data_IF_199432670676
#
_entry.id   IF_199432670676
#
_cell.length_a   1.000
_cell.length_b   1.000
_cell.length_c   1.000
_cell.angle_alpha   90.00
_cell.angle_beta   90.00
_cell.angle_gamma   90.00
#
_symmetry.space_group_name_H-M   'P 1'
#
loop_
_entity.id
_entity.type
_entity.pdbx_description
1 polymer ?
#
# COMPACT_ATOMS: atom_id res chain seq x y z
N UNK A 1 16.23 -41.96 -2.91
CA UNK A 1 16.67 -40.83 -1.80
C UNK A 1 16.47 -39.94 -1.84
N UNK A 2 17.61 -39.18 -3.05
CA UNK A 2 17.57 -37.96 -2.65
C UNK A 2 16.43 -37.24 -3.93
N UNK A 3 15.49 -38.05 -4.50
CA UNK A 3 14.57 -36.87 -5.10
C UNK A 3 12.88 -37.12 -4.27
N UNK A 4 13.00 -38.04 -2.92
CA UNK A 4 11.73 -37.60 -1.93
C UNK A 4 11.99 -36.25 -0.72
N UNK A 5 13.79 -35.86 -1.11
CA UNK A 5 14.17 -35.13 -0.06
C UNK A 5 13.76 -33.64 -0.60
N UNK A 6 13.56 -33.77 -2.11
CA UNK A 6 13.13 -32.06 -2.90
C UNK A 6 11.54 -31.90 -2.84
N UNK A 7 11.35 -32.93 -2.82
CA UNK A 7 9.43 -32.46 -3.08
C UNK A 7 8.89 -32.44 -1.67
N UNK A 8 9.83 -32.73 -0.71
CA UNK A 8 9.44 -32.59 0.62
C UNK A 8 9.76 -31.39 1.25
N UNK A 9 10.57 -30.26 0.84
CA UNK A 9 11.42 -29.50 0.84
C UNK A 9 10.86 -28.15 0.17
N UNK A 10 10.54 -28.41 -1.10
CA UNK A 10 10.15 -27.72 -2.05
C UNK A 10 9.47 -26.76 -1.23
N UNK A 11 9.46 -25.40 -1.08
CA UNK A 11 8.08 -24.66 -1.19
C UNK A 11 7.07 -24.42 -2.13
N UNK A 12 5.71 -24.70 -1.72
CA UNK A 12 5.13 -24.85 -2.65
C UNK A 12 5.08 -23.44 -3.61
N UNK A 13 4.31 -23.28 -4.74
CA UNK A 13 4.26 -21.95 -5.56
C UNK A 13 3.29 -21.14 -4.94
N UNK A 14 2.72 -21.80 -4.07
CA UNK A 14 1.29 -20.74 -3.17
C UNK A 14 2.22 -20.13 -2.39
N UNK A 15 3.05 -20.67 -1.24
CA UNK A 15 4.02 -20.24 -0.30
C UNK A 15 4.98 -18.99 -0.40
N UNK A 16 5.23 -19.51 -2.16
CA UNK A 16 6.42 -18.87 -2.61
C UNK A 16 5.48 -17.12 -3.01
N UNK A 17 4.40 -17.75 -3.42
CA UNK A 17 3.93 -16.58 -4.06
C UNK A 17 3.45 -15.36 -2.83
N UNK A 18 2.96 -15.63 -1.45
CA UNK A 18 2.62 -15.54 -0.18
C UNK A 18 3.74 -14.74 0.21
N UNK A 19 5.28 -14.92 0.39
CA UNK A 19 6.23 -14.20 0.79
C UNK A 19 6.25 -13.19 -0.52
N UNK A 20 6.32 -13.72 -1.41
CA UNK A 20 6.75 -12.39 -2.33
C UNK A 20 5.75 -10.84 -2.02
N UNK A 21 4.56 -11.17 -1.70
CA UNK A 21 3.48 -10.35 -1.49
C UNK A 21 4.07 -9.27 -0.36
N UNK A 22 4.43 -10.01 1.21
CA UNK A 22 4.79 -9.25 2.01
C UNK A 22 6.35 -8.60 1.75
N UNK A 23 7.22 -9.44 1.13
CA UNK A 23 8.22 -8.78 0.91
C UNK A 23 7.86 -7.43 0.18
N UNK A 24 7.63 -7.87 -0.93
CA UNK A 24 7.17 -5.91 -1.79
C UNK A 24 6.61 -5.01 -0.94
N UNK A 25 5.54 -5.23 -0.13
CA UNK A 25 5.10 -4.25 0.87
C UNK A 25 6.47 -3.86 2.08
N UNK A 26 7.11 -4.84 2.79
CA UNK A 26 8.20 -4.69 3.54
C UNK A 26 9.40 -3.51 2.70
N UNK A 27 10.05 -4.06 0.91
CA UNK A 27 10.97 -3.31 0.36
C UNK A 27 10.41 -1.38 0.34
N UNK A 28 8.66 -1.80 0.04
CA UNK A 28 8.30 -0.46 -0.23
C UNK A 28 8.36 0.58 1.00
N UNK A 29 8.41 -0.18 2.16
CA UNK A 29 8.48 0.68 3.16
C UNK A 29 9.63 1.06 3.63
N UNK A 30 10.72 0.20 3.20
CA UNK A 30 12.38 0.30 3.14
C UNK A 30 12.31 1.62 2.50
N UNK A 31 12.01 1.25 1.04
CA UNK A 31 11.97 2.12 0.23
C UNK A 31 11.44 3.77 0.84
N UNK A 32 10.70 3.85 1.49
CA UNK A 32 9.77 4.94 1.99
C UNK A 32 10.67 5.42 2.93
N UNK A 33 10.99 4.81 3.78
CA UNK A 33 11.97 5.38 5.36
C UNK A 33 13.54 5.94 4.94
N UNK A 34 14.15 5.45 3.64
CA UNK A 34 15.67 5.73 2.75
C UNK A 34 15.09 7.04 2.37
N UNK A 35 14.25 7.03 2.12
CA UNK A 35 13.72 8.81 1.06
C UNK A 35 13.58 9.93 2.47
N UNK A 36 13.46 9.68 3.43
CA UNK A 36 13.33 10.51 4.35
C UNK A 36 14.84 10.80 5.35
N UNK A 37 15.34 9.67 5.40
CA UNK A 37 16.74 9.56 6.22
C UNK A 37 17.55 10.32 5.38
N UNK A 38 17.82 11.59 5.38
CA UNK A 38 18.53 12.67 5.32
C UNK A 38 19.75 11.66 6.22
N UNK A 39 21.31 10.95 4.80
CA UNK A 39 21.64 10.38 5.20
C UNK A 39 22.99 10.87 6.31
N UNK A 40 22.52 11.68 7.41
CA UNK A 40 23.50 11.51 8.67
C UNK A 40 23.64 9.83 9.35
N UNK A 41 25.28 9.63 8.91
CA UNK A 41 25.57 8.53 9.71
C UNK A 41 25.45 8.33 11.05
N UNK A 42 24.56 7.31 11.38
CA UNK A 42 24.71 6.93 12.90
C UNK A 42 23.25 6.93 13.02
N UNK A 43 22.35 7.40 12.70
CA UNK A 43 21.06 7.36 12.86
C UNK A 43 20.19 5.81 12.73
N UNK A 44 19.97 4.71 13.40
CA UNK A 44 19.63 3.93 13.07
C UNK A 44 18.49 3.94 12.32
N UNK A 45 18.31 3.68 11.12
CA UNK A 45 17.03 2.66 10.50
C UNK A 45 15.81 2.88 10.56
N UNK A 46 14.53 3.43 10.58
CA UNK A 46 13.43 3.33 10.97
C UNK A 46 12.81 1.77 10.95
N UNK A 47 13.24 0.98 10.02
CA UNK A 47 13.11 -0.37 10.46
C UNK A 47 12.53 -1.18 10.87
N UNK A 48 12.89 -1.09 12.54
CA UNK A 48 12.42 -1.15 13.39
C UNK A 48 11.30 -1.17 13.61
N UNK A 49 9.70 -0.38 13.15
CA UNK A 49 8.83 0.36 13.11
C UNK A 49 7.91 -0.74 12.15
N UNK A 50 8.75 -1.77 11.27
CA UNK A 50 8.03 -2.04 10.19
C UNK A 50 7.30 -3.27 10.68
N UNK A 51 6.17 -3.43 10.60
CA UNK A 51 5.27 -4.74 11.58
C UNK A 51 5.04 -5.87 10.11
N UNK A 52 5.05 -7.07 10.59
CA UNK A 52 4.90 -8.03 9.85
C UNK A 52 3.05 -7.81 9.01
N UNK A 53 3.08 -7.55 8.07
CA UNK A 53 2.08 -7.06 7.53
C UNK A 53 1.29 -8.73 6.83
N UNK A 54 -0.22 -9.23 7.29
CA UNK A 54 -0.83 -10.19 6.90
C UNK A 54 -0.85 -10.49 5.57
N UNK A 55 -1.40 -11.33 5.16
CA UNK A 55 -0.99 -12.35 3.60
C UNK A 55 -2.26 -11.58 2.98
N UNK A 56 -3.58 -11.35 3.53
CA UNK A 56 -4.84 -10.42 3.11
C UNK A 56 -4.99 -9.27 2.66
N UNK A 57 -4.20 -8.65 4.04
CA UNK A 57 -3.66 -7.30 3.81
C UNK A 57 -2.56 -6.48 2.98
N UNK A 58 -1.82 -7.59 2.61
CA UNK A 58 -1.00 -7.15 1.40
C UNK A 58 -1.28 -7.63 0.35
N UNK A 59 -1.93 -8.59 -0.41
CA UNK A 59 -2.93 -8.53 -0.98
C UNK A 59 -3.58 -7.34 -1.81
N UNK A 60 -4.55 -7.05 -0.78
CA UNK A 60 -5.47 -5.83 -0.51
C UNK A 60 -4.46 -4.21 -1.07
N UNK A 61 -3.23 -3.86 -0.38
CA UNK A 61 -2.77 -3.00 -0.56
C UNK A 61 -1.98 -2.90 -1.74
N UNK A 62 -1.67 -3.99 -2.60
CA UNK A 62 -0.92 -4.27 -4.02
C UNK A 62 -2.37 -4.57 -5.00
N UNK A 63 -3.93 -4.11 -4.67
CA UNK A 63 -4.76 -4.07 -5.56
C UNK A 63 -4.67 -3.04 -6.26
N UNK A 64 -4.59 -3.31 -7.36
CA UNK A 64 -4.93 -1.84 -8.80
C UNK A 64 -6.41 -1.17 -7.97
N UNK A 65 -5.97 0.09 -7.73
CA UNK A 65 -7.43 0.88 -7.48
C UNK A 65 -8.11 0.36 -9.36
N UNK A 66 -7.86 0.03 -10.26
CA UNK A 66 -9.00 -0.57 -11.51
C UNK A 66 -10.09 -1.52 -10.49
N UNK A 67 -9.58 -2.02 -9.52
CA UNK A 67 -9.78 -3.40 -9.20
C UNK A 67 -11.19 -2.92 -8.24
N UNK A 68 -10.63 -1.76 -7.16
CA UNK A 68 -11.80 -1.79 -6.01
C UNK A 68 -13.38 -0.76 -6.57
N UNK A 69 -13.63 -1.11 -7.32
CA UNK A 69 -14.97 -0.34 -8.24
C UNK A 69 -15.25 1.05 -8.35
N UNK A 70 -13.99 1.98 -8.27
CA UNK A 70 -13.96 3.37 -8.34
C UNK A 70 -13.76 3.73 -9.63
N UNK A 71 -14.37 4.71 -9.85
CA UNK A 71 -15.13 5.23 -10.72
C UNK A 71 -13.67 5.40 -11.65
N UNK A 72 -13.34 5.23 -12.82
CA UNK A 72 -12.54 5.03 -13.80
C UNK A 72 -11.90 6.53 -14.08
N UNK A 73 -12.70 7.72 -14.00
CA UNK A 73 -12.55 8.91 -14.20
C UNK A 73 -11.59 9.66 -12.97
N UNK A 74 -12.46 9.06 -11.52
CA UNK A 74 -11.20 9.33 -11.02
C UNK A 74 -9.69 8.59 -10.48
N UNK A 75 -9.80 6.96 -11.25
CA UNK A 75 -8.35 6.21 -11.26
C UNK A 75 -8.01 6.70 -12.57
N UNK A 76 -8.24 7.24 -13.39
CA UNK A 76 -7.29 7.80 -14.68
C UNK A 76 -6.51 9.44 -13.87
N UNK A 77 -7.41 10.16 -12.73
CA UNK A 77 -6.64 11.17 -12.15
C UNK A 77 -5.67 11.37 -11.73
N UNK A 78 -6.01 9.79 -10.34
CA UNK A 78 -4.82 9.43 -9.41
C UNK A 78 -3.63 8.78 -10.49
N UNK A 79 -4.14 8.51 -11.48
CA UNK A 79 -2.70 7.77 -12.66
C UNK A 79 -1.72 8.61 -12.79
N UNK A 80 -2.41 9.91 -13.19
CA UNK A 80 -1.95 11.48 -13.80
C UNK A 80 -0.83 11.59 -12.39
N UNK A 81 -1.22 11.33 -11.49
CA UNK A 81 -0.61 12.05 -10.33
C UNK A 81 0.53 10.71 -9.61
N UNK A 82 0.34 9.35 -10.27
CA UNK A 82 0.95 8.78 -10.10
C UNK A 82 0.86 7.54 -8.90
N UNK A 83 -0.63 7.85 -8.44
CA UNK A 83 -0.80 6.58 -8.12
C UNK A 83 -1.78 5.78 -8.46
N UNK A 84 -1.12 3.89 -8.12
CA UNK A 84 -1.52 3.23 -9.13
C UNK A 84 -2.13 1.74 -8.58
N UNK A 85 -2.14 1.92 -7.08
CA UNK A 85 -2.22 0.88 -6.37
C UNK A 85 -2.77 1.40 -5.15
N UNK A 86 -3.54 0.72 -4.34
CA UNK A 86 -4.35 0.70 -3.10
C UNK A 86 -2.79 1.76 -2.19
N UNK A 87 -1.85 0.60 -1.66
CA UNK A 87 -0.70 1.16 -1.34
C UNK A 87 -0.16 2.60 -1.36
N UNK A 88 0.05 3.25 -2.68
CA UNK A 88 0.48 3.95 -3.07
C UNK A 88 -0.89 5.43 -2.43
N UNK A 89 -1.73 4.85 -2.79
CA UNK A 89 -2.74 5.68 -2.39
C UNK A 89 -2.99 6.28 -1.09
N UNK A 90 -2.79 5.41 0.17
CA UNK A 90 -2.78 4.96 1.40
C UNK A 90 -1.65 5.91 1.72
N UNK A 91 -0.27 5.72 1.06
CA UNK A 91 0.53 6.21 1.26
C UNK A 91 0.62 7.46 1.58
N UNK A 92 0.13 8.15 0.35
CA UNK A 92 -0.66 9.20 0.04
C UNK A 92 -1.22 10.13 0.98
N UNK A 93 -1.74 9.52 1.48
CA UNK A 93 -3.17 9.65 2.17
C UNK A 93 -2.22 10.15 3.99
N UNK A 94 -1.75 8.94 4.02
CA UNK A 94 -1.12 8.92 5.31
C UNK A 94 -0.02 9.83 5.85
N UNK A 95 0.68 10.16 4.40
CA UNK A 95 1.96 11.84 4.62
C UNK A 95 1.40 13.02 4.54
N UNK A 96 0.32 13.02 3.60
CA UNK A 96 -0.27 14.60 3.15
C UNK A 96 -1.46 15.17 3.94
N UNK A 97 -2.40 14.11 4.53
CA UNK A 97 -3.47 13.78 4.96
C UNK A 97 -4.53 13.44 3.57
N UNK A 98 -5.68 13.45 3.75
CA UNK A 98 -6.87 13.07 2.96
C UNK A 98 -7.18 14.07 1.94
N UNK A 99 -7.46 14.98 2.64
CA UNK A 99 -7.86 16.67 1.54
C UNK A 99 -6.66 17.56 0.73
N UNK A 100 -5.52 16.41 0.92
CA UNK A 100 -4.15 16.30 0.21
C UNK A 100 -4.82 16.19 -1.14
N UNK A 101 -5.50 15.15 -1.61
CA UNK A 101 -5.94 14.93 -2.62
C UNK A 101 -6.80 15.50 -3.49
N UNK A 102 -7.47 17.06 -2.89
CA UNK A 102 -8.24 17.88 -3.22
C UNK A 102 -7.14 18.66 -4.14
N UNK A 103 -6.17 18.41 -3.85
CA UNK A 103 -4.96 19.82 -4.11
C UNK A 103 -4.19 19.21 -5.31
N UNK A 104 -4.52 17.50 -5.57
CA UNK A 104 -3.66 17.66 -7.00
C UNK A 104 -4.51 17.65 -8.43
N UNK A 105 -3.58 17.80 -9.13
CA UNK A 105 -4.57 18.54 -11.03
C UNK A 105 -5.36 17.40 -11.22
N UNK A 106 -6.51 18.13 -11.40
CA UNK A 106 -7.41 17.74 -12.12
C UNK A 106 -8.48 17.05 -11.03
N UNK A 107 -8.34 16.80 -9.76
CA UNK A 107 -9.02 15.76 -8.69
C UNK A 107 -9.63 17.38 -7.68
N UNK A 108 -10.93 16.93 -8.44
CA UNK A 108 -11.57 18.13 -7.28
C UNK A 108 -12.47 17.76 -6.25
N UNK A 109 -13.40 18.12 -5.55
CA UNK A 109 -13.70 18.08 -3.88
C UNK A 109 -14.97 16.93 -4.48
N UNK A 110 -15.63 16.70 -5.02
CA UNK A 110 -16.74 15.57 -5.31
C UNK A 110 -16.03 14.18 -5.92
N UNK A 111 -14.59 14.51 -6.21
CA UNK A 111 -13.92 13.31 -6.27
C UNK A 111 -13.63 12.10 -5.26
N UNK A 112 -12.77 13.58 -4.37
CA UNK A 112 -12.65 13.08 -3.39
C UNK A 112 -13.76 12.39 -2.14
N UNK A 113 -14.90 12.99 -2.52
CA UNK A 113 -16.40 12.52 -1.49
C UNK A 113 -16.65 11.18 -2.15
N UNK A 114 -16.53 11.16 -3.43
CA UNK A 114 -16.70 9.60 -4.66
C UNK A 114 -15.88 8.54 -3.82
N UNK A 115 -14.26 9.06 -4.00
CA UNK A 115 -13.45 7.88 -3.31
C UNK A 115 -13.29 7.86 -2.34
N UNK A 116 -13.78 8.69 -1.15
CA UNK A 116 -14.38 8.22 0.19
C UNK A 116 -15.09 7.36 0.49
N UNK A 117 -16.72 7.51 -0.08
CA UNK A 117 -17.03 6.54 -0.57
C UNK A 117 -17.22 5.06 -0.72
N UNK A 118 -16.58 5.04 -1.86
CA UNK A 118 -16.24 3.78 -2.35
C UNK A 118 -14.68 3.18 -1.25
N UNK A 119 -13.89 4.10 -0.66
CA UNK A 119 -13.03 3.48 0.32
C UNK A 119 -13.60 2.62 1.31
N UNK A 120 -14.78 3.41 1.84
CA UNK A 120 -15.78 3.58 3.13
C UNK A 120 -16.30 1.80 2.89
N UNK A 121 -17.28 2.02 1.59
CA UNK A 121 -18.04 0.79 1.26
C UNK A 121 -17.34 -0.39 0.90
N UNK A 122 -15.84 -0.28 0.68
CA UNK A 122 -15.25 -1.29 0.52
C UNK A 122 -14.19 -1.68 2.05
N UNK A 123 -14.74 -1.35 3.24
CA UNK A 123 -14.35 -1.26 4.71
C UNK A 123 -12.85 -1.10 4.37
N UNK A 124 -12.14 -0.42 3.48
CA UNK A 124 -10.86 0.37 3.83
C UNK A 124 -10.49 1.48 5.15
N UNK A 125 -11.48 2.20 4.52
CA UNK A 125 -11.00 3.48 5.47
C UNK A 125 -12.33 3.72 6.07
N UNK A 126 -12.05 4.34 7.87
CA UNK A 126 -13.40 4.67 8.82
C UNK A 126 -13.70 6.29 8.46
N UNK A 127 -13.64 6.89 7.31
CA UNK A 127 -13.35 8.01 7.45
C UNK A 127 -12.36 9.13 6.84
N UNK A 128 -12.46 10.14 6.81
CA UNK A 128 -11.26 10.49 6.57
C UNK A 128 -9.12 10.35 6.76
N UNK A 129 -9.36 10.07 8.47
CA UNK A 129 -7.87 9.62 8.96
C UNK A 129 -7.73 8.38 9.30
N UNK A 130 -8.92 7.47 9.11
CA UNK A 130 -8.88 6.51 10.04
C UNK A 130 -8.67 5.25 8.58
N UNK A 131 -7.52 4.12 8.93
CA UNK A 131 -7.24 3.34 8.07
C UNK A 131 -6.49 2.31 9.06
N UNK A 132 -7.00 1.28 8.65
CA UNK A 132 -6.82 0.12 9.55
C UNK A 132 -5.10 -0.45 9.06
N UNK A 133 -5.31 -0.03 7.61
CA UNK A 133 -4.00 -0.69 7.18
C UNK A 133 -2.48 0.29 7.15
N UNK A 134 -2.94 1.74 7.71
CA UNK A 134 -1.66 2.21 8.02
C UNK A 134 -1.35 1.95 9.12
N UNK A 135 -0.96 1.35 10.32
CA UNK A 135 -0.13 0.70 10.94
C UNK A 135 0.96 -0.15 9.57
N UNK A 136 0.33 -0.74 9.20
CA UNK A 136 1.55 -1.58 8.50
C UNK A 136 2.69 -0.78 7.37
N UNK A 137 1.89 0.56 6.57
CA UNK A 137 3.11 1.28 6.22
C UNK A 137 3.63 2.35 6.33
N UNK A 138 4.87 2.80 6.31
CA UNK A 138 6.02 3.85 6.41
C UNK A 138 6.15 5.12 5.62
N UNK A 139 5.55 6.22 6.09
CA UNK A 139 5.75 7.39 4.98
C UNK A 139 6.62 8.55 5.73
#
# INVERSE_FOLDING_TARGET
MAATYIHENWKTTETCRKQVLKLTIQCNNYKSALQYQNVEEGVPCMCNRIQKVPIEDAKLLLTSLEKLEIDIRIVRLLRKNNIYQLEDLLRFIKKNGFDALGKLQGVGPLSCTQLLEKLTEAKIMDGKDSCYLFQYLIV
#
